data_IF_591912345455
#
_entry.id   IF_591912345455
#
_cell.length_a   1.000
_cell.length_b   1.000
_cell.length_c   1.000
_cell.angle_alpha   90.00
_cell.angle_beta   90.00
_cell.angle_gamma   90.00
#
_symmetry.space_group_name_H-M   'P 1'
#
loop_
_entity.id
_entity.type
_entity.pdbx_description
1 polymer ?
#
# COMPACT_ATOMS: atom_id res chain seq x y z
N UNK A 1 -29.43 -27.82 -5.97
CA UNK A 1 -28.74 -26.51 -5.19
C UNK A 1 -27.25 -26.83 -5.52
N UNK A 2 -26.47 -26.32 -6.19
CA UNK A 2 -25.35 -25.99 -6.10
C UNK A 2 -24.98 -25.22 -5.21
N UNK A 3 -23.99 -25.39 -4.36
CA UNK A 3 -23.53 -24.67 -3.30
C UNK A 3 -22.96 -23.34 -3.52
N UNK A 4 -23.64 -21.93 -3.10
CA UNK A 4 -23.03 -20.78 -3.21
C UNK A 4 -21.45 -20.69 -3.19
N UNK A 5 -20.64 -20.22 -4.57
CA UNK A 5 -19.15 -20.47 -4.19
C UNK A 5 -18.69 -19.39 -3.05
N UNK A 6 -17.85 -19.79 -2.42
CA UNK A 6 -17.23 -18.80 -1.04
C UNK A 6 -16.90 -17.79 -2.37
N UNK A 7 -17.24 -15.93 -1.37
CA UNK A 7 -16.12 -15.18 -2.47
C UNK A 7 -15.63 -14.34 -1.13
N UNK A 8 -14.68 -13.57 -1.67
CA UNK A 8 -14.20 -12.50 -0.79
C UNK A 8 -14.02 -11.11 -1.60
N UNK A 9 -14.77 -10.00 -0.86
CA UNK A 9 -15.23 -8.84 -1.12
C UNK A 9 -13.60 -8.28 -0.75
N UNK A 10 -12.66 -7.78 -1.62
CA UNK A 10 -11.62 -6.85 -1.57
C UNK A 10 -11.88 -5.80 -2.68
N UNK A 11 -11.44 -4.53 -1.46
CA UNK A 11 -11.71 -3.14 -1.39
C UNK A 11 -10.53 -2.53 -1.45
N UNK A 12 -9.95 -1.59 -2.44
CA UNK A 12 -9.04 -0.88 -2.95
C UNK A 12 -9.02 0.83 -3.02
N UNK A 13 -7.61 1.23 -2.80
CA UNK A 13 -7.31 2.39 -3.41
C UNK A 13 -6.83 1.90 -4.77
N UNK A 14 -7.01 2.89 -6.09
CA UNK A 14 -6.48 2.45 -7.31
C UNK A 14 -4.75 2.82 -7.32
N UNK A 15 -3.93 1.83 -7.28
CA UNK A 15 -2.57 2.02 -7.38
C UNK A 15 -2.21 1.56 -8.79
N UNK A 16 -1.76 2.25 -9.76
CA UNK A 16 -0.98 2.01 -10.73
C UNK A 16 -0.25 0.85 -10.59
N UNK A 17 -0.24 -0.19 -11.77
CA UNK A 17 0.32 -1.43 -11.73
C UNK A 17 0.30 -2.72 -10.57
N UNK A 18 -0.77 -2.17 -9.26
CA UNK A 18 -1.00 -3.08 -8.11
C UNK A 18 -2.36 -3.60 -8.23
N UNK A 19 -3.57 -2.25 -7.53
CA UNK A 19 -4.63 -2.12 -7.73
C UNK A 19 -5.07 -1.26 -8.84
N UNK A 20 -4.90 -1.97 -10.29
CA UNK A 20 -5.74 -1.04 -11.25
C UNK A 20 -7.19 -1.23 -11.01
N UNK A 21 -8.08 -0.21 -11.64
CA UNK A 21 -9.76 -0.11 -11.45
C UNK A 21 -9.97 -1.44 -12.29
N UNK A 22 -9.45 -1.53 -13.26
CA UNK A 22 -10.29 -3.27 -14.08
C UNK A 22 -9.64 -4.01 -13.44
N UNK A 23 -9.04 -4.51 -12.48
CA UNK A 23 -8.96 -5.48 -11.34
C UNK A 23 -7.50 -6.33 -11.89
N UNK A 24 -6.75 -5.59 -12.92
CA UNK A 24 -5.33 -5.98 -12.80
C UNK A 24 -4.38 -5.63 -12.03
N UNK A 25 -3.57 -6.01 -12.00
CA UNK A 25 -2.07 -5.48 -10.87
C UNK A 25 -1.46 -6.32 -10.22
N UNK A 26 -0.66 -6.53 -9.49
CA UNK A 26 0.39 -7.40 -8.73
C UNK A 26 -0.54 -7.89 -7.48
N UNK A 27 -0.84 -6.92 -6.35
CA UNK A 27 -2.01 -7.38 -5.54
C UNK A 27 -2.89 -8.21 -6.06
N UNK A 28 -3.59 -7.91 -7.20
CA UNK A 28 -4.64 -8.40 -7.41
C UNK A 28 -4.58 -10.12 -7.71
N UNK A 29 -3.10 -9.93 -8.32
CA UNK A 29 -2.72 -11.48 -8.66
C UNK A 29 -2.25 -12.16 -7.99
N UNK A 30 -1.64 -11.93 -6.90
CA UNK A 30 -1.03 -12.58 -5.59
C UNK A 30 -2.45 -12.86 -4.57
N UNK A 31 -3.71 -11.91 -4.68
CA UNK A 31 -4.92 -12.23 -4.05
C UNK A 31 -5.20 -13.29 -4.90
N UNK A 32 -5.38 -12.93 -6.24
CA UNK A 32 -6.04 -14.40 -6.58
C UNK A 32 -5.63 -15.51 -6.17
N UNK A 33 -4.45 -15.82 -6.38
CA UNK A 33 -3.25 -17.27 -6.22
C UNK A 33 -3.49 -17.47 -4.81
N UNK A 34 -3.99 -16.47 -3.89
CA UNK A 34 -4.52 -16.81 -2.41
C UNK A 34 -5.71 -17.90 -2.46
N UNK A 35 -6.55 -17.18 -2.47
CA UNK A 35 -7.69 -17.31 -2.60
C UNK A 35 -8.44 -18.13 -3.81
N UNK A 36 -8.47 -17.90 -4.88
CA UNK A 36 -9.06 -19.51 -5.80
C UNK A 36 -8.43 -20.47 -5.75
N UNK A 37 -7.56 -20.67 -4.86
CA UNK A 37 -7.07 -22.76 -5.28
C UNK A 37 -7.74 -22.73 -3.81
N UNK A 38 -8.21 -22.11 -2.67
CA UNK A 38 -9.03 -22.30 -1.78
C UNK A 38 -10.62 -22.55 -2.15
N UNK A 39 -10.70 -22.56 -3.07
CA UNK A 39 -12.65 -22.51 -3.67
C UNK A 39 -12.98 -20.98 -3.19
N UNK A 40 -12.48 -20.10 -2.79
CA UNK A 40 -12.72 -18.81 -2.76
C UNK A 40 -12.52 -17.43 -3.82
N UNK A 41 -13.86 -17.00 -4.58
CA UNK A 41 -13.88 -16.34 -5.49
C UNK A 41 -13.85 -14.92 -5.01
N UNK A 42 -12.54 -14.08 -6.15
CA UNK A 42 -12.22 -12.69 -5.53
C UNK A 42 -13.04 -11.78 -6.56
N UNK A 43 -13.74 -10.88 -5.78
CA UNK A 43 -14.16 -9.69 -6.30
C UNK A 43 -13.55 -8.39 -5.72
N UNK A 44 -13.18 -7.46 -6.61
CA UNK A 44 -12.43 -6.46 -6.62
C UNK A 44 -13.66 -4.93 -6.71
N UNK A 45 -13.15 -4.54 -5.82
CA UNK A 45 -13.47 -3.09 -5.85
C UNK A 45 -12.85 -1.73 -5.64
N UNK A 46 -12.96 -0.38 -6.51
CA UNK A 46 -11.83 0.50 -6.21
C UNK A 46 -12.61 1.41 -5.13
N UNK A 47 -12.16 2.03 -4.48
CA UNK A 47 -12.62 3.46 -3.89
C UNK A 47 -11.37 4.22 -3.25
N UNK A 48 -11.63 5.20 -2.91
CA UNK A 48 -10.58 6.47 -2.28
C UNK A 48 -9.87 5.45 -0.88
N UNK A 49 -9.19 5.28 -0.45
CA UNK A 49 -8.26 4.63 0.54
C UNK A 49 -9.26 4.49 2.12
N UNK A 50 -9.79 5.80 2.27
CA UNK A 50 -10.54 5.92 3.91
C UNK A 50 -11.47 5.51 3.41
N UNK A 51 -12.31 5.80 2.43
CA UNK A 51 -13.63 4.98 2.21
C UNK A 51 -13.38 3.19 2.35
N UNK A 52 -12.23 2.64 1.48
CA UNK A 52 -11.80 1.43 1.66
C UNK A 52 -12.09 0.69 3.03
N UNK A 53 -11.35 1.61 3.39
CA UNK A 53 -10.86 1.40 4.98
C UNK A 53 -12.46 1.30 5.97
N UNK A 54 -13.10 2.59 5.48
CA UNK A 54 -14.46 2.31 6.79
C UNK A 54 -15.74 1.81 5.98
N UNK A 55 -16.16 0.83 4.61
CA UNK A 55 -16.32 0.22 4.14
C UNK A 55 -15.87 -1.50 5.03
N UNK A 56 -14.99 -1.69 5.20
CA UNK A 56 -14.32 -2.56 5.84
C UNK A 56 -14.98 -2.74 7.28
N UNK A 57 -14.89 -1.59 8.01
CA UNK A 57 -15.18 -1.58 9.54
C UNK A 57 -16.22 -1.72 9.72
N UNK A 58 -17.27 -1.06 8.60
CA UNK A 58 -19.14 -1.31 8.38
C UNK A 58 -19.28 -2.88 8.02
N UNK A 59 -18.70 -3.65 7.76
CA UNK A 59 -18.93 -4.95 7.63
C UNK A 59 -19.27 -4.81 6.31
N UNK A 60 -19.39 -3.73 5.41
CA UNK A 60 -19.43 -3.67 3.94
C UNK A 60 -18.73 -4.15 2.61
N UNK A 61 -17.58 -5.12 3.05
CA UNK A 61 -16.71 -5.73 2.89
C UNK A 61 -15.63 -6.26 3.26
N UNK A 62 -15.57 -7.26 2.86
CA UNK A 62 -14.45 -8.27 3.90
C UNK A 62 -13.05 -7.79 4.10
N UNK A 63 -12.26 -7.13 3.28
CA UNK A 63 -11.36 -6.70 3.60
C UNK A 63 -10.63 -5.58 2.53
N UNK A 64 -9.65 -4.67 2.86
CA UNK A 64 -9.30 -3.43 2.31
C UNK A 64 -7.66 -3.46 1.95
N UNK A 65 -7.18 -3.34 0.99
CA UNK A 65 -5.41 -3.31 0.47
C UNK A 65 -4.62 -2.38 1.14
N UNK A 66 -3.33 -2.61 1.11
CA UNK A 66 -2.73 -1.85 1.32
C UNK A 66 -2.53 -0.93 2.86
N UNK A 67 -2.87 -1.63 4.11
CA UNK A 67 -2.74 -1.47 5.37
C UNK A 67 -0.86 -1.68 5.57
N UNK A 68 -0.92 -0.55 6.45
CA UNK A 68 0.19 -0.88 7.79
C UNK A 68 -0.69 -1.69 8.63
N UNK A 69 0.50 -2.44 9.46
CA UNK A 69 0.33 -3.99 10.62
C UNK A 69 -0.29 -2.66 11.60
N UNK A 70 -1.46 -2.72 12.31
CA UNK A 70 -2.17 -1.88 13.33
C UNK A 70 -2.65 -0.54 12.88
N UNK A 71 -2.78 0.00 11.60
CA UNK A 71 -3.21 0.92 11.23
C UNK A 71 -4.42 1.22 11.84
N UNK A 72 -5.28 0.73 12.30
CA UNK A 72 -6.56 0.73 12.88
C UNK A 72 -7.49 -0.11 13.08
N UNK A 73 -8.18 -0.02 13.83
CA UNK A 73 -9.37 -1.61 14.13
C UNK A 73 -9.44 -2.29 12.75
N UNK A 74 -9.29 -3.48 12.84
CA UNK A 74 -9.20 -4.17 12.18
C UNK A 74 -8.67 -5.61 12.35
N UNK A 75 -9.00 -6.74 11.68
CA UNK A 75 -8.60 -8.17 11.73
C UNK A 75 -7.23 -8.03 11.04
N UNK A 76 -5.84 -8.21 11.50
CA UNK A 76 -4.58 -8.57 10.93
C UNK A 76 -4.01 -9.86 10.64
N UNK A 77 -3.88 -10.36 9.21
CA UNK A 77 -3.11 -11.84 9.62
C UNK A 77 -1.72 -11.40 10.08
N UNK A 78 -1.02 -12.77 9.92
CA UNK A 78 0.29 -12.74 10.29
C UNK A 78 1.57 -12.41 8.78
N UNK A 79 0.34 -12.88 7.95
CA UNK A 79 1.44 -12.34 6.85
C UNK A 79 1.14 -10.98 5.92
N UNK A 80 2.33 -10.03 5.67
CA UNK A 80 2.42 -9.12 4.84
C UNK A 80 2.04 -9.40 3.38
N UNK A 81 1.73 -9.05 2.23
CA UNK A 81 1.22 -9.28 1.15
C UNK A 81 2.56 -8.80 0.17
N UNK A 82 3.09 -7.18 0.08
CA UNK A 82 3.90 -6.89 -0.20
C UNK A 82 4.78 -6.08 0.96
N UNK A 83 5.91 -5.13 0.69
CA UNK A 83 6.48 -3.95 1.48
C UNK A 83 6.48 -2.65 0.27
N UNK A 84 5.64 -1.35 1.23
CA UNK A 84 6.32 -0.69 0.40
C UNK A 84 7.39 0.46 0.84
N UNK A 85 8.24 0.45 -0.62
CA UNK A 85 9.47 1.28 -0.03
C UNK A 85 8.72 3.09 0.08
N UNK A 86 8.77 3.78 1.24
CA UNK A 86 8.49 4.38 1.55
C UNK A 86 9.55 5.77 0.81
N UNK A 87 8.96 7.03 0.52
CA UNK A 87 10.16 7.93 -0.52
C UNK A 87 9.29 9.10 0.04
N UNK A 88 10.22 10.52 -0.02
CA UNK A 88 10.32 11.96 0.35
C UNK A 88 10.06 12.65 -0.98
N UNK A 89 9.24 13.10 -1.56
CA UNK A 89 9.61 14.16 -2.65
C UNK A 89 9.65 15.52 -2.40
N UNK A 90 10.57 16.05 -3.00
CA UNK A 90 10.70 17.66 -2.75
C UNK A 90 11.48 18.16 -4.15
N UNK A 91 11.65 19.71 -3.68
CA UNK A 91 12.30 20.54 -4.71
C UNK A 91 13.89 19.55 -4.61
N UNK A 92 14.69 19.51 -5.21
CA UNK A 92 16.30 19.45 -5.59
C UNK A 92 17.29 20.05 -4.29
N UNK A 93 16.81 21.09 -3.93
CA UNK A 93 17.61 22.25 -3.11
C UNK A 93 16.91 22.03 -1.84
N UNK A 94 16.15 21.52 -1.40
CA UNK A 94 15.49 21.03 -0.15
C UNK A 94 16.91 20.38 0.61
N UNK A 95 17.08 20.33 2.09
CA UNK A 95 18.24 19.09 2.58
C UNK A 95 17.81 17.97 2.20
N UNK A 96 18.93 17.19 2.18
CA UNK A 96 18.61 15.42 2.37
C UNK A 96 18.18 15.39 4.11
N UNK A 97 17.45 14.74 3.85
CA UNK A 97 16.48 13.98 5.08
C UNK A 97 16.68 12.27 4.96
N UNK A 98 16.34 11.57 5.80
CA UNK A 98 15.51 10.35 6.56
C UNK A 98 15.09 9.80 7.28
N UNK A 99 14.82 8.85 8.00
CA UNK A 99 13.39 8.90 8.85
C UNK A 99 13.75 9.19 9.93
N UNK A 100 14.61 9.43 10.34
CA UNK A 100 14.55 10.76 11.95
C UNK A 100 14.51 12.00 11.77
N UNK A 101 15.07 12.28 10.34
CA UNK A 101 15.15 13.94 10.07
C UNK A 101 13.66 14.21 9.43
N UNK A 102 12.96 13.88 8.94
CA UNK A 102 11.64 14.20 8.13
C UNK A 102 10.80 14.63 8.68
N UNK A 103 10.43 14.25 9.90
CA UNK A 103 9.16 14.64 10.53
C UNK A 103 9.55 16.29 11.19
N UNK A 104 10.59 16.88 11.17
CA UNK A 104 11.02 18.30 11.30
C UNK A 104 10.29 19.30 10.60
N UNK A 105 10.05 18.51 9.25
CA UNK A 105 10.02 19.69 7.82
C UNK A 105 8.36 19.61 7.60
N UNK A 106 7.80 20.37 6.98
CA UNK A 106 6.29 20.66 6.42
C UNK A 106 5.56 19.48 5.51
N UNK A 107 4.78 18.67 6.00
CA UNK A 107 4.99 17.46 5.03
C UNK A 107 3.61 17.51 4.36
N UNK A 108 3.37 16.37 3.60
CA UNK A 108 2.22 16.38 2.63
C UNK A 108 2.26 15.21 2.04
N UNK A 109 0.92 14.27 2.30
CA UNK A 109 0.87 12.66 2.39
C UNK A 109 -0.76 13.07 1.70
N UNK A 110 -1.28 11.55 1.13
CA UNK A 110 -2.65 11.31 0.49
C UNK A 110 -3.92 11.46 2.03
N UNK A 111 -4.49 11.59 1.97
CA UNK A 111 -5.48 11.90 3.24
C UNK A 111 -6.02 10.88 3.68
N UNK A 112 -6.18 9.66 4.61
CA UNK A 112 -6.10 8.56 5.35
C UNK A 112 -4.53 8.00 5.28
N UNK A 113 -3.40 8.10 4.98
CA UNK A 113 -2.28 7.37 4.99
C UNK A 113 -1.95 7.79 6.54
N UNK A 114 -1.87 8.33 7.02
CA UNK A 114 -1.62 8.62 8.56
C UNK A 114 0.04 8.11 8.42
N UNK A 115 0.89 9.36 7.91
CA UNK A 115 2.26 8.97 8.09
C UNK A 115 3.00 9.69 9.17
N UNK A 116 1.97 10.59 10.24
CA UNK A 116 2.44 11.03 11.44
C UNK A 116 2.50 9.86 12.48
N UNK A 117 1.84 8.44 12.25
CA UNK A 117 1.82 7.40 13.03
C UNK A 117 3.07 6.58 13.39
N UNK A 118 4.20 6.74 11.92
CA UNK A 118 4.71 5.93 11.83
C UNK A 118 6.49 6.91 11.83
N UNK A 119 6.63 7.90 10.93
CA UNK A 119 7.35 8.95 11.09
C UNK A 119 7.80 9.55 12.80
N UNK A 120 8.83 9.75 12.99
CA UNK A 120 9.41 10.68 14.43
C UNK A 120 9.58 12.11 13.95
N UNK A 121 8.66 12.40 15.23
CA UNK A 121 8.30 14.10 15.36
C UNK A 121 7.70 14.73 14.19
N UNK A 122 7.01 13.89 13.22
CA UNK A 122 5.83 14.57 12.44
C UNK A 122 4.72 15.08 12.91
N UNK A 123 4.86 16.61 13.30
CA UNK A 123 3.73 17.47 13.90
C UNK A 123 3.40 18.34 12.11
N UNK A 124 4.01 18.89 11.60
CA UNK A 124 3.29 19.76 10.60
C UNK A 124 3.28 19.21 8.93
N UNK A 125 2.01 18.87 9.07
CA UNK A 125 1.35 18.05 7.46
C UNK A 125 0.25 18.47 7.06
N UNK A 126 0.19 18.18 5.44
CA UNK A 126 -0.90 18.86 4.96
C UNK A 126 -1.53 17.29 4.10
N UNK A 127 -2.96 17.34 4.34
CA UNK A 127 -3.78 15.51 3.55
C UNK A 127 -4.15 16.42 2.41
N UNK A 128 -3.68 15.80 1.53
CA UNK A 128 -4.61 15.93 -0.05
C UNK A 128 -5.30 14.90 -0.25
N UNK A 129 -6.09 15.36 -1.33
CA UNK A 129 -7.23 14.40 -1.53
C UNK A 129 -6.62 13.70 -2.62
N UNK A 130 -5.78 14.59 -3.85
CA UNK A 130 -5.73 13.88 -4.77
C UNK A 130 -3.77 14.22 -5.36
N UNK A 131 -3.48 13.35 -6.02
CA UNK A 131 -1.96 13.93 -6.63
C UNK A 131 -1.25 14.85 -7.26
N UNK A 132 -2.61 14.88 -8.25
CA UNK A 132 -2.57 16.13 -9.56
C UNK A 132 -2.13 17.87 -8.67
N UNK A 133 -2.23 18.32 -7.88
CA UNK A 133 -1.67 19.09 -7.24
C UNK A 133 -0.03 18.80 -6.46
N UNK A 134 0.54 17.81 -6.31
CA UNK A 134 1.68 17.73 -5.62
C UNK A 134 3.02 18.44 -5.85
N UNK A 135 3.07 18.73 -7.18
CA UNK A 135 4.06 19.45 -8.12
C UNK A 135 4.08 20.82 -7.60
N UNK A 136 2.76 21.42 -8.05
CA UNK A 136 2.64 22.98 -7.75
C UNK A 136 2.89 23.37 -6.61
N UNK A 137 2.21 22.70 -5.21
CA UNK A 137 2.41 22.41 -3.95
C UNK A 137 3.91 23.04 -3.69
N UNK A 138 4.92 21.76 -3.56
CA UNK A 138 6.19 21.46 -3.92
C UNK A 138 7.00 22.65 -4.22
N UNK A 139 6.79 23.23 -5.65
CA UNK A 139 7.21 24.44 -6.21
C UNK A 139 6.92 25.64 -5.50
N UNK A 140 5.81 26.25 -5.34
CA UNK A 140 5.27 27.08 -4.37
C UNK A 140 5.07 27.22 -3.02
N UNK A 141 6.32 26.24 -2.45
CA UNK A 141 6.63 26.46 -0.87
C UNK A 141 5.55 25.89 -0.22
N UNK A 142 4.80 25.43 -0.16
CA UNK A 142 3.61 25.36 0.62
C UNK A 142 3.75 23.82 1.16
N UNK A 143 4.57 22.92 1.16
CA UNK A 143 4.88 21.60 1.66
C UNK A 143 6.68 21.74 1.36
N UNK A 144 7.27 21.61 2.33
CA UNK A 144 9.12 20.89 2.11
C UNK A 144 8.66 19.48 1.21
N UNK A 145 8.13 18.68 1.97
CA UNK A 145 8.48 16.92 1.53
C UNK A 145 6.58 16.52 1.21
N UNK A 146 6.49 15.51 0.07
CA UNK A 146 5.86 15.51 0.05
C UNK A 146 6.31 13.07 0.16
N UNK A 147 4.80 12.50 0.79
CA UNK A 147 5.40 11.14 1.37
C UNK A 147 4.46 10.36 0.90
N UNK A 148 5.17 9.08 0.09
CA UNK A 148 4.15 8.30 -0.41
C UNK A 148 5.17 6.98 -0.72
N UNK A 149 4.55 6.15 -1.56
CA UNK A 149 5.17 5.01 -1.85
C UNK A 149 6.03 5.53 -3.27
N UNK A 150 7.24 4.47 -3.49
CA UNK A 150 7.88 4.94 -4.68
C UNK A 150 7.09 5.16 -5.72
N UNK A 151 6.61 4.20 -6.25
CA UNK A 151 5.74 4.01 -7.88
C UNK A 151 4.84 5.35 -7.47
N UNK A 152 4.33 5.43 -7.10
CA UNK A 152 3.11 7.07 -6.71
C UNK A 152 3.90 7.89 -6.82
N UNK A 153 5.14 8.37 -6.47
CA UNK A 153 5.97 9.58 -6.80
C UNK A 153 6.46 9.41 -8.14
N UNK A 154 6.69 8.09 -8.77
CA UNK A 154 7.09 7.75 -9.79
C UNK A 154 6.29 8.32 -11.02
N UNK A 155 4.91 8.08 -10.68
CA UNK A 155 3.64 8.53 -11.48
C UNK A 155 3.62 9.99 -11.23
N UNK A 156 3.99 10.33 -10.13
CA UNK A 156 3.79 12.50 -10.23
C UNK A 156 4.89 12.62 -11.02
N UNK A 157 5.82 12.23 -10.78
CA UNK A 157 7.04 12.67 -11.13
C UNK A 157 7.72 12.68 -13.07
N UNK A 158 6.70 11.66 -13.40
CA UNK A 158 6.43 11.46 -15.16
C UNK A 158 5.35 12.55 -15.65
N UNK A 159 4.72 13.40 -14.58
CA UNK A 159 4.12 14.80 -15.03
C UNK A 159 4.45 15.69 -15.05
N UNK A 160 5.86 15.94 -14.29
CA UNK A 160 6.80 17.12 -14.54
C UNK A 160 7.08 17.53 -15.65
N UNK A 161 7.25 18.58 -16.14
CA UNK A 161 7.94 19.55 -17.38
C UNK A 161 9.31 19.34 -16.90
N UNK A 162 9.79 19.48 -16.39
CA UNK A 162 11.33 19.62 -15.58
C UNK A 162 11.40 18.71 -14.09
N UNK A 163 11.49 17.11 -14.54
CA UNK A 163 11.81 16.33 -13.48
C UNK A 163 13.21 16.55 -12.56
N UNK A 164 14.28 17.52 -13.35
CA UNK A 164 15.74 17.49 -12.66
C UNK A 164 15.35 18.80 -11.51
N UNK A 165 14.40 19.08 -11.56
CA UNK A 165 14.00 20.39 -10.44
C UNK A 165 13.56 19.63 -9.15
N UNK A 166 13.33 18.28 -9.33
CA UNK A 166 12.39 17.37 -7.93
C UNK A 166 13.74 16.49 -7.55
N UNK A 167 13.49 15.75 -6.10
CA UNK A 167 14.70 14.89 -6.10
C UNK A 167 13.70 13.94 -4.93
N UNK A 168 14.25 12.49 -4.92
CA UNK A 168 13.08 11.90 -4.14
C UNK A 168 14.07 10.81 -3.48
N UNK A 169 13.92 10.96 -2.04
CA UNK A 169 14.60 9.96 -0.91
C UNK A 169 14.28 9.10 -0.16
N UNK A 170 14.66 7.72 -0.45
CA UNK A 170 14.30 6.59 0.78
C UNK A 170 14.45 7.24 1.91
N UNK A 171 13.00 6.95 2.83
CA UNK A 171 12.95 7.20 4.15
C UNK A 171 12.32 5.94 5.22
N UNK A 172 11.73 4.64 4.61
CA UNK A 172 11.55 3.49 5.16
C UNK A 172 10.87 2.54 4.18
N UNK A 173 10.31 1.62 4.69
CA UNK A 173 10.46 -0.12 4.34
C UNK A 173 9.12 -0.66 5.32
N UNK A 174 7.99 -0.70 4.96
CA UNK A 174 6.79 -0.69 5.39
C UNK A 174 5.93 -1.94 5.07
N UNK A 175 5.95 -2.89 5.42
CA UNK A 175 4.91 -4.29 5.19
C UNK A 175 3.71 -3.89 5.04
N UNK A 176 2.58 -4.52 4.28
CA UNK A 176 1.52 -3.95 3.86
C UNK A 176 0.90 -5.07 3.94
N UNK A 177 -0.17 -5.13 4.49
CA UNK A 177 -1.20 -6.42 5.12
C UNK A 177 -2.47 -5.66 4.50
N UNK A 178 -3.29 -6.48 4.30
CA UNK A 178 -4.88 -6.87 4.50
C UNK A 178 -5.29 -6.16 5.68
N UNK A 179 -6.42 -5.82 5.82
CA UNK A 179 -7.23 -5.10 6.92
C UNK A 179 -8.06 -5.96 7.08
N UNK A 180 -9.06 -7.08 7.60
CA UNK A 180 -10.36 -7.48 7.63
C UNK A 180 -11.39 -6.85 8.65
N UNK A 181 -11.99 -7.26 7.91
CA UNK A 181 -13.76 -6.99 8.66
C UNK A 181 -13.27 -7.94 9.86
N UNK A 182 -13.28 -7.53 11.37
CA UNK A 182 -14.21 -7.76 12.56
C UNK A 182 -15.10 -8.37 12.86
N UNK A 183 -15.24 -9.62 11.73
CA UNK A 183 -16.79 -10.64 11.98
C UNK A 183 -16.39 -12.26 12.03
N UNK A 184 -17.07 -13.29 12.22
CA UNK A 184 -17.15 -14.68 12.22
C UNK A 184 -16.06 -14.75 10.76
N UNK A 185 -17.00 -14.06 9.56
CA UNK A 185 -16.47 -14.17 8.03
C UNK A 185 -15.16 -13.83 8.07
N UNK A 186 -14.61 -12.35 8.56
CA UNK A 186 -13.58 -12.14 8.40
C UNK A 186 -12.48 -12.65 8.92
N UNK A 187 -12.66 -13.12 10.33
CA UNK A 187 -12.21 -13.95 11.00
C UNK A 187 -11.51 -15.38 9.90
N UNK A 188 -12.44 -15.73 9.19
CA UNK A 188 -12.53 -17.20 9.13
C UNK A 188 -11.79 -17.16 7.29
N UNK A 189 -11.88 -15.98 6.02
CA UNK A 189 -11.56 -15.19 5.41
C UNK A 189 -9.94 -14.85 5.54
N UNK A 190 -9.45 -14.30 6.83
CA UNK A 190 -8.40 -14.37 7.36
C UNK A 190 -7.23 -15.34 7.67
N UNK A 191 -8.15 -16.48 8.45
CA UNK A 191 -7.27 -17.74 8.12
C UNK A 191 -6.88 -18.93 6.93
N UNK A 192 -7.95 -18.09 5.95
CA UNK A 192 -7.90 -18.66 4.57
C UNK A 192 -6.69 -17.95 4.34
N UNK A 193 -6.34 -17.00 3.92
CA UNK A 193 -5.07 -16.24 3.52
C UNK A 193 -4.01 -16.36 4.42
N UNK A 194 -3.83 -16.36 5.92
CA UNK A 194 -2.66 -17.28 6.27
C UNK A 194 -2.29 -18.27 5.89
N UNK A 195 -2.88 -19.30 5.97
CA UNK A 195 -2.90 -20.94 5.97
C UNK A 195 -2.47 -20.98 3.66
N UNK A 196 -2.68 -19.70 3.19
CA UNK A 196 -2.50 -20.03 1.95
C UNK A 196 -1.13 -19.21 1.68
N UNK A 197 -0.84 -18.30 2.20
CA UNK A 197 0.39 -17.29 1.93
C UNK A 197 1.66 -18.26 2.69
N UNK A 198 1.69 -18.74 3.75
CA UNK A 198 2.57 -19.68 4.44
C UNK A 198 3.09 -20.71 3.66
N UNK A 199 1.96 -21.01 2.88
CA UNK A 199 2.39 -22.46 1.82
C UNK A 199 2.83 -21.88 0.42
N UNK A 200 2.42 -20.79 -0.31
CA UNK A 200 3.13 -20.11 -1.16
C UNK A 200 4.54 -20.05 -0.62
N UNK A 201 4.35 -19.20 0.40
CA UNK A 201 5.64 -18.55 0.31
C UNK A 201 6.55 -20.08 0.62
N UNK A 202 6.86 -20.32 1.34
CA UNK A 202 7.39 -21.73 1.48
C UNK A 202 7.60 -22.09 0.20
N UNK A 203 7.10 -22.94 -0.68
CA UNK A 203 6.70 -22.87 -1.51
C UNK A 203 7.76 -22.00 -2.98
N UNK A 204 7.97 -20.88 -2.53
CA UNK A 204 8.24 -19.96 -3.63
C UNK A 204 7.00 -19.75 -4.79
N UNK A 205 5.86 -20.11 -4.73
CA UNK A 205 4.98 -19.54 -5.78
C UNK A 205 4.71 -18.40 -6.64
N UNK A 206 4.64 -17.47 -5.26
CA UNK A 206 4.58 -15.75 -5.64
C UNK A 206 5.59 -15.54 -6.24
N UNK A 207 6.93 -16.06 -6.29
CA UNK A 207 7.95 -15.19 -6.81
C UNK A 207 7.60 -14.57 -8.57
N UNK A 208 7.17 -15.80 -9.27
CA UNK A 208 6.71 -15.13 -10.59
C UNK A 208 5.65 -13.94 -10.67
N UNK A 209 4.72 -13.98 -9.98
CA UNK A 209 4.27 -12.79 -10.16
C UNK A 209 4.96 -11.49 -9.82
N UNK A 210 5.44 -11.16 -8.71
CA UNK A 210 6.41 -9.87 -8.60
C UNK A 210 7.48 -10.02 -9.78
N UNK A 211 8.66 -11.26 -10.42
CA UNK A 211 8.60 -10.82 -11.19
C UNK A 211 8.03 -10.27 -12.93
N UNK A 212 6.83 -10.62 -13.04
CA UNK A 212 6.29 -10.08 -14.06
C UNK A 212 5.92 -9.12 -13.65
N UNK A 213 5.54 -8.38 -12.97
CA UNK A 213 5.24 -7.26 -12.79
C UNK A 213 6.34 -5.86 -12.29
N UNK A 214 7.69 -6.54 -12.12
CA UNK A 214 8.77 -6.14 -11.85
C UNK A 214 9.48 -5.52 -10.94
N UNK A 215 8.71 -6.46 -9.75
CA UNK A 215 8.79 -5.49 -8.27
C UNK A 215 9.63 -6.71 -7.65
N UNK A 216 10.16 -6.15 -6.96
CA UNK A 216 11.18 -6.71 -5.41
C UNK A 216 10.09 -7.94 -5.45
N UNK A 217 11.02 -9.27 -5.13
CA UNK A 217 10.09 -10.44 -3.95
C UNK A 217 10.08 -9.80 -2.65
N UNK A 218 9.00 -9.83 -1.86
CA UNK A 218 9.26 -9.03 -0.58
C UNK A 218 9.89 -10.30 0.36
N UNK A 219 9.95 -11.52 -0.08
CA UNK A 219 9.81 -13.10 0.81
C UNK A 219 11.66 -13.63 1.21
N UNK A 220 11.84 -12.62 0.20
CA UNK A 220 13.52 -13.42 0.61
C UNK A 220 14.22 -12.30 2.12
N UNK A 221 15.40 -13.39 2.59
CA UNK A 221 15.83 -12.91 4.08
C UNK A 221 16.46 -11.96 3.20
N UNK A 222 16.92 -10.60 4.43
CA UNK A 222 17.34 -9.09 3.96
C UNK A 222 19.47 -10.24 3.85
N UNK A 223 19.37 -9.39 2.75
CA UNK A 223 21.36 -9.92 2.52
C UNK A 223 21.86 -9.19 3.08
N UNK A 224 22.84 -10.31 3.59
CA UNK A 224 23.84 -9.70 4.64
C UNK A 224 24.70 -8.18 3.71
N UNK A 225 24.87 -7.79 5.03
CA UNK A 225 25.26 -6.25 4.39
C UNK A 225 26.63 -6.43 3.80
N UNK A 226 27.28 -5.89 3.04
CA UNK A 226 28.78 -6.65 2.13
C UNK A 226 30.04 -5.81 3.47
#
# INVERSE_FOLDING_TARGET
MLPQRAHIDLVSEAWEDYTNADGSGLAWDVLREVFQPAGVAVVTRTEPYIRSVGLVQQGQADAWVGSYQNETHALYPRWHYDTDHIYALSLADKPQVDFSSLGRYRLAWVRGYQFQKYLPDARTYNEVQRRNGILPMLEHDRADYYVDALTEIEVILRQAADPGRFKRVHVAELPLYLGFSDSPRGRALLAVYDQRMEQLVKAGQLREIYQRWGQPYPFDPPRPAP
#
